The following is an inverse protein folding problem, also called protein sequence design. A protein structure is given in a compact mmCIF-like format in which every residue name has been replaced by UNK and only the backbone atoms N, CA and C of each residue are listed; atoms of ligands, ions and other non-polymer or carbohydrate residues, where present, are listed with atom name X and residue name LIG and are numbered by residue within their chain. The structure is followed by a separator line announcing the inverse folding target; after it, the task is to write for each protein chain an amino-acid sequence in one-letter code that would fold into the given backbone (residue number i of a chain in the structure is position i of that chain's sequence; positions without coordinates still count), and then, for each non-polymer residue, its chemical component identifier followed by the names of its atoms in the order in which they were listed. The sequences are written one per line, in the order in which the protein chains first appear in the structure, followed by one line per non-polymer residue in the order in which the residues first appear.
data_IF_561157687894
#
_entry.id   IF_561157687894
#
_cell.length_a   1.000
_cell.length_b   1.000
_cell.length_c   1.000
_cell.angle_alpha   90.00
_cell.angle_beta   90.00
_cell.angle_gamma   90.00
#
_symmetry.space_group_name_H-M   'P 1'
#
loop_
_entity.id
_entity.type
_entity.pdbx_description
1 polymer ?
#
# COMPACT_ATOMS: atom_id res chain seq x y z
N UNK A 1 14.65 -9.55 -15.22
CA UNK A 1 13.65 -8.74 -15.62
C UNK A 1 12.43 -8.46 -14.97
N UNK A 2 12.70 -8.74 -13.77
CA UNK A 2 11.29 -8.32 -12.71
C UNK A 2 11.55 -7.01 -12.37
N UNK A 3 12.59 -6.15 -12.62
CA UNK A 3 12.58 -4.53 -11.81
C UNK A 3 12.07 -3.54 -12.62
N UNK A 4 12.22 -4.20 -14.17
CA UNK A 4 11.63 -2.78 -15.02
C UNK A 4 10.28 -2.86 -14.84
N UNK A 5 9.32 -4.40 -14.40
CA UNK A 5 8.15 -3.82 -14.49
C UNK A 5 7.81 -3.45 -13.14
N UNK A 6 8.21 -3.06 -12.37
CA UNK A 6 7.97 -2.69 -10.91
C UNK A 6 8.06 -1.32 -10.87
N UNK A 7 9.39 -0.94 -11.26
CA UNK A 7 9.32 0.86 -11.29
C UNK A 7 8.27 1.51 -12.17
N UNK A 8 7.68 0.55 -13.36
CA UNK A 8 6.91 1.12 -14.17
C UNK A 8 5.60 0.86 -13.03
N UNK A 9 5.16 -0.04 -12.83
CA UNK A 9 4.18 -0.08 -12.01
C UNK A 9 4.24 0.92 -10.68
N UNK A 10 5.13 1.29 -10.38
CA UNK A 10 5.28 2.55 -9.00
C UNK A 10 4.62 3.68 -9.76
N UNK A 11 5.32 4.23 -10.93
CA UNK A 11 5.03 4.91 -11.42
C UNK A 11 3.70 5.45 -12.11
N UNK A 12 2.97 4.46 -12.31
CA UNK A 12 1.41 4.65 -13.05
C UNK A 12 0.63 4.70 -12.16
N UNK A 13 1.07 4.40 -11.14
CA UNK A 13 -0.04 4.53 -9.63
C UNK A 13 -0.06 5.88 -9.26
N UNK A 14 1.03 7.16 -9.29
CA UNK A 14 1.14 7.84 -8.96
C UNK A 14 0.78 8.83 -10.43
N UNK A 15 -0.21 9.76 -10.49
CA UNK A 15 -0.38 10.98 -11.54
C UNK A 15 0.07 11.84 -11.93
N UNK A 16 0.44 12.16 -10.82
CA UNK A 16 1.19 13.39 -10.45
C UNK A 16 2.62 13.18 -10.12
N UNK A 17 3.36 13.96 -11.37
CA UNK A 17 4.88 14.52 -11.34
C UNK A 17 5.71 14.96 -9.85
N UNK A 18 4.86 15.81 -9.30
CA UNK A 18 6.06 15.81 -7.85
C UNK A 18 5.67 14.63 -6.86
N UNK A 19 4.47 13.43 -6.97
CA UNK A 19 4.49 12.91 -6.02
C UNK A 19 5.28 11.46 -6.93
N UNK A 20 5.46 11.43 -8.01
CA UNK A 20 6.74 10.08 -8.76
C UNK A 20 8.22 10.99 -8.64
N UNK A 21 8.23 12.32 -8.68
CA UNK A 21 9.21 12.65 -8.17
C UNK A 21 9.96 12.37 -6.64
N UNK A 22 8.89 12.22 -5.54
CA UNK A 22 9.57 12.16 -4.17
C UNK A 22 9.04 10.72 -4.59
N UNK A 23 8.57 9.59 -4.43
CA UNK A 23 8.82 8.12 -4.49
C UNK A 23 10.20 7.98 -5.13
N UNK A 24 10.72 8.31 -6.34
CA UNK A 24 12.30 8.13 -6.78
C UNK A 24 12.85 8.61 -5.88
N UNK A 25 12.95 9.93 -5.45
CA UNK A 25 13.65 10.33 -4.15
C UNK A 25 13.72 9.37 -2.94
N UNK A 26 12.66 8.84 -2.51
CA UNK A 26 12.80 7.63 -1.53
C UNK A 26 13.83 6.29 -1.93
N UNK A 27 13.15 6.03 -3.03
CA UNK A 27 13.73 4.83 -3.60
C UNK A 27 15.30 4.94 -3.51
N UNK A 28 16.27 6.50 -4.16
CA UNK A 28 17.22 6.27 -3.58
C UNK A 28 18.21 6.79 -2.71
N UNK A 29 17.39 7.38 -1.62
CA UNK A 29 17.68 7.60 -0.36
C UNK A 29 17.33 6.30 0.60
N UNK A 30 16.90 5.55 0.09
CA UNK A 30 16.56 4.20 0.64
C UNK A 30 15.55 4.80 2.08
N UNK A 31 14.99 5.79 2.00
CA UNK A 31 13.97 6.31 3.26
C UNK A 31 12.82 6.12 3.00
N UNK A 32 11.84 6.20 3.39
CA UNK A 32 10.64 6.46 3.51
C UNK A 32 9.76 7.13 4.55
N UNK A 33 9.03 8.58 4.68
CA UNK A 33 8.40 8.84 5.99
C UNK A 33 6.82 8.12 6.45
N UNK A 34 5.95 8.06 6.98
CA UNK A 34 5.02 7.17 7.58
C UNK A 34 3.94 7.38 6.31
N UNK A 35 3.14 6.80 5.35
CA UNK A 35 2.42 6.48 4.65
C UNK A 35 1.26 6.60 4.52
N UNK A 36 -0.01 7.31 3.82
CA UNK A 36 -1.82 6.97 4.09
C UNK A 36 -1.79 6.85 2.69
N UNK A 37 -2.01 5.68 2.02
CA UNK A 37 -2.56 5.20 1.06
C UNK A 37 -4.00 5.21 0.26
N UNK A 38 -4.68 5.91 0.15
CA UNK A 38 -6.37 6.33 0.06
C UNK A 38 -6.49 5.69 -0.92
N UNK A 39 -8.23 5.56 -1.21
CA UNK A 39 -8.95 4.99 -2.28
C UNK A 39 -9.82 4.02 -2.33
N UNK A 40 -10.48 3.72 -3.52
CA UNK A 40 -10.99 3.07 -3.85
C UNK A 40 -11.09 1.24 -3.49
N UNK A 41 -11.60 0.27 -3.36
CA UNK A 41 -11.22 -1.14 -2.94
C UNK A 41 -10.74 -1.89 -4.36
N UNK A 42 -9.89 -2.67 -4.14
CA UNK A 42 -9.40 -3.40 -5.30
C UNK A 42 -8.39 -2.69 -6.61
N UNK A 43 -8.37 -0.84 -5.97
CA UNK A 43 -7.08 -0.55 -7.11
C UNK A 43 -5.76 -0.62 -6.83
N UNK A 44 -5.28 -1.75 -5.86
CA UNK A 44 -4.03 -1.97 -5.64
C UNK A 44 -2.85 -1.26 -4.65
N UNK A 45 -4.00 -0.82 -3.76
CA UNK A 45 -2.78 0.34 -2.36
C UNK A 45 -2.29 -0.64 -1.96
N UNK A 46 -2.25 -2.06 -1.67
CA UNK A 46 -1.46 -2.82 -0.78
C UNK A 46 -0.24 -3.62 -1.55
N UNK A 47 -0.77 -4.01 -2.54
CA UNK A 47 -0.04 -4.26 -3.93
C UNK A 47 1.06 -2.92 -3.91
N UNK A 48 1.08 -1.95 -4.25
CA UNK A 48 1.75 -0.58 -4.30
C UNK A 48 2.86 -0.18 -3.03
N UNK A 49 2.29 -0.57 -1.99
CA UNK A 49 3.15 -0.55 -1.04
C UNK A 49 3.99 -1.99 -0.90
N UNK A 50 3.73 -3.07 -1.02
CA UNK A 50 4.85 -4.35 -1.53
C UNK A 50 5.87 -3.83 -2.42
N UNK A 51 5.10 -3.36 -3.12
CA UNK A 51 6.24 -2.84 -4.44
C UNK A 51 7.24 -1.84 -3.95
N UNK A 52 6.54 -1.12 -3.23
CA UNK A 52 7.78 -0.03 -2.19
C UNK A 52 9.19 -0.65 -1.77
N UNK A 53 8.01 -1.74 -0.92
CA UNK A 53 9.36 -2.43 -0.20
C UNK A 53 10.26 -3.00 -1.10
N UNK A 54 9.96 -3.88 -2.15
CA UNK A 54 10.90 -4.59 -2.98
C UNK A 54 12.01 -3.49 -3.89
N UNK A 55 11.43 -2.23 -4.11
CA UNK A 55 12.13 -1.12 -4.30
C UNK A 55 13.35 -0.19 -3.14
N UNK A 56 12.85 -0.75 -2.24
CA UNK A 56 13.80 -0.41 -1.29
C UNK A 56 14.38 -1.22 -0.58
N UNK A 57 13.99 -2.71 -1.01
CA UNK A 57 14.91 -3.73 -0.89
C UNK A 57 14.84 -4.45 0.74
N UNK A 58 13.98 -3.52 1.26
CA UNK A 58 13.72 -4.22 2.95
C UNK A 58 13.47 -5.53 3.27
N UNK A 59 13.82 -6.14 4.27
CA UNK A 59 14.03 -7.66 4.36
C UNK A 59 12.50 -7.84 5.21
N UNK A 60 12.32 -8.91 4.48
CA UNK A 60 11.04 -9.28 4.99
C UNK A 60 11.01 -9.54 6.30
N UNK A 61 11.92 -9.66 7.06
CA UNK A 61 11.95 -9.95 8.47
C UNK A 61 11.54 -8.28 9.14
N UNK A 62 11.99 -7.62 8.54
CA UNK A 62 11.05 -6.15 9.03
C UNK A 62 10.07 -5.71 8.30
N UNK A 63 9.56 -6.63 7.93
CA UNK A 63 8.02 -6.30 7.24
C UNK A 63 6.98 -6.69 8.23
N UNK A 64 5.82 -5.97 9.16
CA UNK A 64 4.60 -6.64 9.18
C UNK A 64 4.03 -5.87 8.85
N UNK A 65 2.77 -6.85 8.05
CA UNK A 65 1.50 -6.44 7.92
C UNK A 65 0.52 -7.29 8.54
N UNK A 66 -0.51 -6.22 8.83
CA UNK A 66 -1.39 -6.25 9.85
C UNK A 66 -2.86 -6.19 8.71
N UNK A 67 -3.98 -6.54 8.41
CA UNK A 67 -4.96 -6.24 8.18
C UNK A 67 -6.40 -5.85 9.11
N UNK A 68 -6.57 -4.43 9.82
CA UNK A 68 -7.21 -4.34 10.46
C UNK A 68 -9.29 -4.74 10.70
N UNK A 69 -9.33 -5.04 9.09
CA UNK A 69 -10.62 -5.42 9.02
C UNK A 69 -10.83 -7.29 9.57
N UNK A 70 -9.79 -7.60 9.79
CA UNK A 70 -9.92 -9.19 10.56
C UNK A 70 -9.49 -9.25 11.47
N UNK A 71 -8.92 -8.21 12.02
CA UNK A 71 -8.47 -8.33 13.79
C UNK A 71 -9.21 -7.49 14.66
N UNK A 72 -9.94 -8.75 15.75
CA UNK A 72 -11.06 -8.24 16.23
C UNK A 72 -11.00 -7.50 17.86
N UNK A 73 -9.23 -7.37 18.00
CA UNK A 73 -8.68 -6.68 19.33
C UNK A 73 -8.10 -5.73 19.36
N UNK A 74 -8.27 -4.48 19.69
CA UNK A 74 -7.51 -3.52 19.47
C UNK A 74 -6.02 -3.81 20.11
N UNK A 75 -6.12 -4.56 21.19
CA UNK A 75 -4.86 -4.38 22.00
C UNK A 75 -4.18 -5.55 21.47
N UNK A 76 -4.72 -6.35 21.10
CA UNK A 76 -3.70 -7.20 19.93
C UNK A 76 -3.18 -6.47 18.83
N UNK A 77 -3.59 -5.57 18.56
CA UNK A 77 -3.50 -4.87 17.15
C UNK A 77 -1.97 -4.27 17.63
N UNK A 78 -2.27 -3.55 18.83
CA UNK A 78 -1.45 -2.38 19.35
C UNK A 78 -0.16 -3.26 19.83
N UNK A 79 -0.32 -4.40 20.81
CA UNK A 79 1.05 -5.51 21.42
C UNK A 79 1.97 -6.21 20.04
N UNK A 80 1.16 -6.44 18.83
CA UNK A 80 1.82 -7.04 17.93
C UNK A 80 2.69 -6.12 17.47
N UNK A 81 1.92 -4.71 17.25
CA UNK A 81 3.24 -3.39 16.61
C UNK A 81 3.88 -3.12 17.21
N UNK A 82 3.90 -2.89 18.66
CA UNK A 82 4.71 -3.11 20.12
C UNK A 82 6.03 -3.54 19.68
N UNK A 83 5.55 -5.07 20.22
CA UNK A 83 6.65 -6.28 20.32
C UNK A 83 7.37 -5.99 19.26
N UNK A 84 6.92 -5.89 17.53
CA UNK A 84 7.75 -6.11 16.44
C UNK A 84 8.43 -4.69 16.44
N UNK A 85 8.15 -3.86 16.59
CA UNK A 85 9.00 -2.35 16.47
C UNK A 85 9.75 -1.79 17.52
N UNK A 86 9.93 -2.81 18.56
CA UNK A 86 11.06 -3.02 19.83
C UNK A 86 12.33 -3.35 18.93
N UNK A 87 11.98 -4.78 18.27
CA UNK A 87 13.36 -5.53 17.82
C UNK A 87 14.04 -4.33 16.66
N UNK A 88 15.79 -5.05 16.99
CA UNK A 88 16.12 -4.04 16.38
C UNK A 88 16.12 -4.87 15.18
N UNK A 89 15.96 -3.90 14.05
CA UNK A 89 16.18 -3.96 12.29
C UNK A 89 17.07 -4.91 11.77
N UNK A 90 16.97 -5.54 11.02
CA UNK A 90 18.34 -5.88 10.11
C UNK A 90 18.40 -5.15 9.23
N UNK A 91 17.70 -4.45 8.43
CA UNK A 91 17.71 -2.86 7.92
C UNK A 91 17.73 -1.77 8.72
N UNK A 92 17.66 -0.81 8.02
CA UNK A 92 17.59 0.39 8.65
C UNK A 92 16.90 1.10 9.44
N UNK A 93 15.56 0.24 8.92
CA UNK A 93 14.12 0.93 9.72
C UNK A 93 13.14 -0.59 9.70
N UNK A 94 12.10 -1.01 10.45
CA UNK A 94 11.35 -1.91 10.50
C UNK A 94 9.78 -1.07 9.54
N UNK A 95 9.07 -1.87 9.00
CA UNK A 95 7.82 -1.31 8.03
C UNK A 95 6.40 -1.97 8.71
N UNK A 96 5.86 -1.51 9.14
CA UNK A 96 4.75 -1.66 9.78
C UNK A 96 3.31 -1.24 8.49
N UNK A 97 3.21 -2.66 7.72
CA UNK A 97 1.71 -2.26 6.97
C UNK A 97 0.71 -2.84 7.78
N UNK A 98 -0.33 -1.63 7.86
CA UNK A 98 -1.61 -1.57 8.08
C UNK A 98 -2.66 -1.39 7.10
N UNK A 99 -3.12 -2.40 6.53
CA UNK A 99 -4.35 -2.33 5.73
C UNK A 99 -5.72 -2.37 6.25
N UNK A 100 -6.24 -1.49 5.74
CA UNK A 100 -7.46 -1.53 6.02
C UNK A 100 -7.95 -0.93 7.08
N UNK A 101 -6.94 0.59 7.61
CA UNK A 101 -6.61 1.09 8.43
C UNK A 101 -8.28 2.16 9.15
N UNK A 102 -9.32 2.06 8.48
CA UNK A 102 -10.40 2.65 8.36
C UNK A 102 -11.02 1.78 9.25
N UNK A 103 -10.48 0.57 9.20
CA UNK A 103 -12.11 -0.24 10.34
C UNK A 103 -11.53 -0.39 11.84
N UNK A 104 -10.24 0.71 11.99
CA UNK A 104 -9.66 1.06 13.24
C UNK A 104 -10.95 1.99 14.02
N UNK A 105 -11.29 1.43 15.48
CA UNK A 105 -11.59 2.57 16.16
C UNK A 105 -10.88 3.72 16.20
N UNK A 106 -11.43 4.69 16.66
CA UNK A 106 -10.61 6.22 16.86
C UNK A 106 -9.74 5.89 18.21
N UNK A 107 -10.29 5.11 19.23
CA UNK A 107 -9.25 5.12 20.29
C UNK A 107 -8.26 4.07 20.12
N UNK A 108 -8.47 3.21 18.99
CA UNK A 108 -7.12 2.25 18.21
C UNK A 108 -6.02 3.12 17.47
N UNK A 109 -7.08 3.98 16.67
CA UNK A 109 -5.75 5.31 15.99
C UNK A 109 -5.10 5.56 16.75
N UNK A 110 -5.83 6.24 17.99
CA UNK A 110 -5.43 7.73 18.82
C UNK A 110 -3.87 6.65 19.28
N UNK A 111 -3.94 5.02 19.62
CA UNK A 111 -2.62 4.45 20.02
C UNK A 111 -2.00 4.45 19.11
N UNK A 112 -1.89 3.64 17.98
CA UNK A 112 -1.41 3.75 16.92
C UNK A 112 -0.32 5.31 16.62
N UNK A 113 -1.20 6.21 16.90
CA UNK A 113 -0.83 7.45 16.93
C UNK A 113 0.87 7.07 18.18
N UNK A 114 0.49 6.94 19.08
CA UNK A 114 1.30 7.49 20.73
C UNK A 114 2.33 6.03 20.00
N UNK A 115 2.29 4.64 19.34
CA UNK A 115 3.22 3.93 18.82
C UNK A 115 4.36 4.67 17.46
N UNK A 116 3.65 5.42 16.85
CA UNK A 116 4.34 6.35 15.43
C UNK A 116 4.81 7.15 16.14
N UNK A 117 4.53 7.60 17.12
CA UNK A 117 5.38 8.81 17.87
C UNK A 117 7.14 8.48 18.57
N UNK A 118 6.82 7.12 18.90
CA UNK A 118 7.24 6.37 20.29
C UNK A 118 8.99 6.09 19.62
N UNK A 119 7.91 5.52 17.92
CA UNK A 119 9.37 4.53 17.76
C UNK A 119 9.55 5.01 16.00
N UNK A 120 9.38 6.52 15.77
CA UNK A 120 9.58 7.20 14.52
C UNK A 120 11.10 7.09 14.10
N UNK A 121 11.92 6.59 14.90
CA UNK A 121 13.50 7.00 14.12
C UNK A 121 13.70 5.37 13.68
N UNK A 122 13.18 4.15 14.39
CA UNK A 122 13.17 2.80 14.12
C UNK A 122 12.42 1.96 13.32
N UNK A 123 11.01 2.72 13.00
CA UNK A 123 9.66 1.97 12.22
C UNK A 123 9.16 3.05 11.53
N UNK A 124 8.64 2.84 10.64
CA UNK A 124 8.02 3.51 9.41
C UNK A 124 6.43 2.83 9.19
N UNK A 125 5.63 3.49 8.90
CA UNK A 125 3.68 2.95 9.00
C UNK A 125 3.41 3.15 7.72
N UNK A 126 3.07 2.30 6.87
CA UNK A 126 2.22 2.31 6.03
C UNK A 126 0.88 1.90 6.29
N UNK A 127 0.10 2.92 6.03
CA UNK A 127 -1.89 2.81 6.20
C UNK A 127 -2.24 2.77 5.06
N UNK A 128 -3.57 2.00 4.42
CA UNK A 128 -4.05 1.80 3.70
C UNK A 128 -5.59 2.16 4.17
N UNK A 129 -6.59 3.14 3.42
CA UNK A 129 -7.65 3.05 3.70
C UNK A 129 -8.61 3.18 2.60
N UNK A 130 -9.74 2.56 2.42
CA UNK A 130 -10.85 3.00 1.85
C UNK A 130 -11.79 4.12 1.98
N UNK A 131 -11.79 4.59 3.13
CA UNK A 131 -12.69 5.55 3.64
C UNK A 131 -11.46 6.73 4.16
N UNK A 132 -10.74 7.92 3.48
CA UNK A 132 -9.99 8.43 4.35
C UNK A 132 -10.73 9.67 5.39
N UNK A 133 -11.89 9.50 5.40
CA UNK A 133 -13.04 10.43 6.14
C UNK A 133 -12.82 9.78 7.84
N UNK A 134 -12.42 8.28 7.29
CA UNK A 134 -12.56 7.69 9.07
C UNK A 134 -11.30 7.80 9.57
N UNK A 135 -10.58 7.95 9.08
CA UNK A 135 -9.09 7.91 9.96
C UNK A 135 -8.88 9.62 10.41
N UNK A 136 -8.33 9.60 11.74
CA UNK A 136 -8.37 10.26 12.83
C UNK A 136 -7.59 11.71 12.21
N UNK A 137 -7.59 12.86 12.34
CA UNK A 137 -7.19 13.94 12.04
C UNK A 137 -6.00 13.91 12.40
N UNK A 138 -5.25 13.23 13.50
CA UNK A 138 -4.58 13.20 13.99
C UNK A 138 -3.05 11.58 13.56
N UNK A 139 -3.43 11.07 12.61
CA UNK A 139 -3.35 10.21 11.88
C UNK A 139 -2.56 10.98 10.40
N UNK A 140 -3.60 11.92 9.89
CA UNK A 140 -3.60 12.28 8.41
C UNK A 140 -2.22 13.73 8.74
N UNK A 141 -2.52 13.59 9.72
CA UNK A 141 -0.97 14.98 9.95
C UNK A 141 0.56 14.43 10.15
N UNK A 142 0.23 13.23 10.38
CA UNK A 142 1.59 12.39 10.60
C UNK A 142 2.17 11.55 9.52
N UNK A 143 1.12 10.92 8.88
CA UNK A 143 1.43 10.41 7.38
C UNK A 143 1.82 11.72 5.83
N UNK A 144 2.49 11.07 5.13
CA UNK A 144 2.11 11.59 3.80
C UNK A 144 0.87 11.17 2.94
N UNK A 145 0.03 11.55 2.88
CA UNK A 145 -1.37 10.98 2.32
C UNK A 145 -0.84 11.00 0.94
N UNK A 146 -1.13 10.27 0.07
CA UNK A 146 -1.74 9.95 -1.41
C UNK A 146 -2.55 8.94 -1.72
N UNK A 147 -3.37 10.17 -2.75
CA UNK A 147 -5.06 9.30 -3.43
C UNK A 147 -4.35 8.53 -4.10
N UNK A 148 -5.04 7.38 -4.23
CA UNK A 148 -4.67 6.16 -5.81
C UNK A 148 -6.09 6.71 -6.39
N UNK A 149 -6.07 7.37 -7.44
CA UNK A 149 -6.59 7.48 -8.17
C UNK A 149 -7.23 6.15 -9.10
N UNK A 150 -8.47 5.93 -9.56
CA UNK A 150 -8.53 4.87 -10.35
C UNK A 150 -8.01 4.84 -11.93
N UNK A 151 -7.18 3.68 -12.26
CA UNK A 151 -7.10 3.94 -13.27
C UNK A 151 -8.19 4.21 -14.69
N UNK A 152 -8.05 4.52 -15.75
CA UNK A 152 -9.25 4.55 -16.74
C UNK A 152 -9.82 2.97 -17.30
N UNK A 153 -10.98 2.98 -17.87
CA UNK A 153 -10.63 1.56 -18.27
C UNK A 153 -10.17 0.63 -19.27
N UNK A 154 -9.65 1.90 -20.20
CA UNK A 154 -8.65 1.21 -21.42
C UNK A 154 -6.93 0.95 -20.52
N UNK A 155 -6.46 1.69 -19.98
CA UNK A 155 -5.68 1.42 -18.92
C UNK A 155 -5.38 0.47 -18.03
N UNK A 156 -6.56 -0.14 -17.39
CA UNK A 156 -7.29 -1.33 -16.89
C UNK A 156 -7.20 -2.15 -17.70
N UNK A 157 -7.81 -2.38 -18.72
CA UNK A 157 -7.67 -3.08 -19.61
C UNK A 157 -6.43 -4.05 -20.24
N UNK A 158 -6.02 -2.58 -20.65
CA UNK A 158 -3.98 -3.10 -20.56
C UNK A 158 -3.13 -3.95 -19.64
N UNK A 159 -3.41 -3.60 -18.67
CA UNK A 159 -3.12 -4.08 -17.29
C UNK A 159 -3.31 -5.45 -17.31
N UNK A 160 -4.92 -6.05 -17.40
CA UNK A 160 -5.25 -6.83 -17.00
C UNK A 160 -4.80 -7.85 -18.38
N UNK A 161 -4.64 -7.33 -19.72
CA UNK A 161 -4.33 -8.29 -20.56
C UNK A 161 -2.79 -8.58 -20.84
N UNK A 162 -1.92 -7.53 -20.28
CA UNK A 162 -0.57 -7.69 -19.89
C UNK A 162 -0.41 -8.82 -18.68
N UNK A 163 -0.82 -9.37 -17.65
CA UNK A 163 -1.16 -10.07 -17.04
C UNK A 163 -1.60 -11.40 -17.26
N UNK A 164 -2.18 -11.46 -18.24
CA UNK A 164 -2.76 -12.64 -19.27
C UNK A 164 -1.26 -13.18 -19.86
N UNK A 165 -0.81 -12.15 -20.83
CA UNK A 165 0.24 -12.26 -22.03
C UNK A 165 1.13 -13.21 -20.86
N UNK A 166 1.63 -12.71 -19.44
CA UNK A 166 2.52 -12.66 -18.90
C UNK A 166 2.37 -14.26 -17.80
N UNK A 167 1.63 -14.81 -18.17
CA UNK A 167 0.50 -16.13 -17.20
C UNK A 167 0.13 -17.12 -18.66
N UNK A 168 0.81 -16.74 -19.71
CA UNK A 168 0.61 -17.41 -20.87
C UNK A 168 -0.21 -17.45 -21.32
N UNK A 169 -1.55 -16.91 -21.09
CA UNK A 169 -2.79 -16.71 -21.25
C UNK A 169 -3.54 -15.66 -22.73
N UNK A 170 -3.28 -16.25 -23.67
CA UNK A 170 -3.96 -15.03 -24.70
C UNK A 170 -5.07 -14.86 -24.37
N UNK A 171 -5.54 -13.18 -24.79
CA UNK A 171 -6.57 -12.89 -24.23
C UNK A 171 -7.51 -12.65 -25.47
N UNK A 172 -8.72 -13.06 -25.64
CA UNK A 172 -9.36 -12.64 -26.54
C UNK A 172 -10.09 -11.61 -26.17
N UNK A 173 -10.07 -10.39 -27.03
CA UNK A 173 -10.22 -8.77 -26.59
C UNK A 173 -12.20 -8.63 -26.58
N UNK A 174 -12.70 -9.61 -27.31
CA UNK A 174 -14.58 -9.47 -26.73
C UNK A 174 -14.53 -9.72 -25.41
N UNK A 175 -14.22 -11.13 -25.01
CA UNK A 175 -14.01 -11.61 -23.85
C UNK A 175 -13.74 -10.56 -22.41
N UNK A 176 -12.41 -10.15 -22.98
CA UNK A 176 -11.82 -9.28 -21.93
C UNK A 176 -12.47 -8.01 -21.64
N UNK A 177 -12.98 -7.83 -22.76
CA UNK A 177 -13.97 -6.34 -22.66
C UNK A 177 -15.26 -6.59 -21.86
N UNK A 178 -15.51 -7.97 -21.86
CA UNK A 178 -17.08 -8.36 -21.04
C UNK A 178 -16.53 -8.54 -19.43
N UNK A 179 -15.42 -8.76 -19.33
CA UNK A 179 -14.77 -9.47 -18.16
C UNK A 179 -14.39 -7.35 -17.38
N UNK A 180 -13.81 -7.09 -17.90
CA UNK A 180 -13.43 -5.43 -17.43
C UNK A 180 -14.68 -4.56 -17.76
N UNK A 181 -15.35 -4.77 -18.49
CA UNK A 181 -16.90 -3.87 -17.74
C UNK A 181 -17.43 -4.27 -16.87
N UNK A 182 -17.64 -6.09 -16.09
CA UNK A 182 -18.09 -6.15 -15.26
C UNK A 182 -17.63 -6.08 -13.69
N UNK A 183 -16.49 -5.75 -13.46
CA UNK A 183 -15.62 -5.79 -13.01
C UNK A 183 -14.70 -5.00 -12.61
N UNK A 184 -14.56 -4.07 -13.41
CA UNK A 184 -13.87 -2.47 -13.32
C UNK A 184 -14.45 -1.45 -11.90
N UNK A 185 -13.59 -0.80 -11.44
CA UNK A 185 -12.75 -1.05 -11.49
C UNK A 185 -11.45 -2.22 -10.40
N UNK A 186 -11.91 -2.82 -10.15
CA UNK A 186 -11.71 -3.98 -8.95
C UNK A 186 -10.81 -5.04 -9.96
N UNK A 187 -9.78 -5.07 -9.74
CA UNK A 187 -8.56 -5.92 -10.69
C UNK A 187 -8.82 -7.42 -10.12
N UNK A 188 -8.78 -7.61 -8.61
CA UNK A 188 -8.76 -8.68 -8.20
C UNK A 188 -10.02 -9.34 -8.81
N UNK A 189 -11.00 -8.70 -9.20
CA UNK A 189 -11.67 -9.50 -9.41
C UNK A 189 -12.55 -10.31 -11.27
N UNK A 190 -11.26 -9.03 -11.52
CA UNK A 190 -10.96 -9.47 -13.06
C UNK A 190 -9.90 -10.77 -13.69
N UNK A 191 -8.86 -10.62 -12.67
CA UNK A 191 -8.15 -11.75 -12.96
C UNK A 191 -8.49 -13.15 -12.01
#
# INVERSE_FOLDING_TARGET
SGLVGSEMCIRDSFRDEHQQAQVKKWIQEKTIPHLLFSGNAGIGKTTLAKLLFNELEINDLDILEINASRTNSVDDVRDKIVNFVQMIPFGEFKVVLLDEADYLSPNAQAALRGVMEEYHTTARFILTCNYPNRIIPALHSRCQGFHIAKIDQTEFTARVAKILIDEGVQPDLDILDTYVKATYPDLRKCI
#
